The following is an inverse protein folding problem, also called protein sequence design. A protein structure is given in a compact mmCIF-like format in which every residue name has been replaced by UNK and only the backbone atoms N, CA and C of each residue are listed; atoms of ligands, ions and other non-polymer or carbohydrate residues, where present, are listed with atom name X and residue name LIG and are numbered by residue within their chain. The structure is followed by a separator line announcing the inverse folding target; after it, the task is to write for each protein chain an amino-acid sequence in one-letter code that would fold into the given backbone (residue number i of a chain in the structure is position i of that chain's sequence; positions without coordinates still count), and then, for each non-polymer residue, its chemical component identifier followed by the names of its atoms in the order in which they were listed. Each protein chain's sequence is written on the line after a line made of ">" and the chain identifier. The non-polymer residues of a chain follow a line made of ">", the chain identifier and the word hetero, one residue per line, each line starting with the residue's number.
data_IF_662065696013
#
_entry.id   IF_662065696013
#
_cell.length_a   1.000
_cell.length_b   1.000
_cell.length_c   1.000
_cell.angle_alpha   90.00
_cell.angle_beta   90.00
_cell.angle_gamma   90.00
#
_symmetry.space_group_name_H-M   'P 1'
#
loop_
_entity.id
_entity.type
_entity.pdbx_description
1 polymer ?
#
# COMPACT_ATOMS: atom_id res chain seq x y z
N UNK A 1 -5.41 12.92 18.90
CA UNK A 1 -5.48 11.64 17.76
C UNK A 1 -5.53 12.56 17.04
N UNK A 2 -4.47 12.85 16.13
CA UNK A 2 -4.77 13.03 15.00
C UNK A 2 -4.53 12.56 13.70
N UNK A 3 -3.83 11.40 13.60
CA UNK A 3 -3.32 10.30 12.88
C UNK A 3 -4.69 8.73 12.41
N UNK A 4 -5.41 8.68 11.26
CA UNK A 4 -5.81 7.22 11.58
C UNK A 4 -4.97 6.33 10.20
N UNK A 5 -5.46 5.31 10.66
CA UNK A 5 -4.60 4.25 9.76
C UNK A 5 -5.80 3.73 8.99
N UNK A 6 -5.88 4.14 7.48
CA UNK A 6 -6.33 3.34 6.68
C UNK A 6 -5.85 1.65 6.61
N UNK A 7 -6.21 0.73 6.98
CA UNK A 7 -5.81 -0.63 6.90
C UNK A 7 -6.36 -1.50 5.82
N UNK A 8 -5.47 -2.18 5.50
CA UNK A 8 -5.17 -3.69 4.94
C UNK A 8 -4.85 -4.60 5.61
N UNK A 9 -4.92 -5.97 5.28
CA UNK A 9 -4.68 -6.75 5.71
C UNK A 9 -2.96 -6.87 5.74
N UNK A 10 -2.58 -8.09 6.49
CA UNK A 10 -0.49 -7.71 7.05
C UNK A 10 -0.33 -7.43 8.45
N UNK A 11 0.78 -7.52 8.55
CA UNK A 11 1.14 -7.34 10.26
C UNK A 11 1.64 -5.79 10.70
N UNK A 12 1.95 -4.69 8.71
CA UNK A 12 2.57 -3.73 8.45
C UNK A 12 1.39 -2.56 9.33
N UNK A 13 -0.47 -2.36 9.55
CA UNK A 13 -0.60 -1.29 9.90
C UNK A 13 -0.46 -1.98 12.33
N UNK A 14 -0.48 -3.01 12.61
CA UNK A 14 0.06 -2.86 13.59
C UNK A 14 1.19 -2.36 13.94
N UNK A 15 2.55 -2.79 13.48
CA UNK A 15 3.54 -2.29 13.58
C UNK A 15 3.52 -0.45 13.18
N UNK A 16 2.64 0.05 12.47
CA UNK A 16 2.34 1.25 12.52
C UNK A 16 1.79 2.03 13.68
N UNK A 17 0.77 1.55 14.33
CA UNK A 17 -0.18 1.43 15.38
C UNK A 17 0.87 1.28 16.45
N UNK A 18 1.70 0.29 16.48
CA UNK A 18 2.44 0.67 18.22
C UNK A 18 3.84 1.40 18.01
N UNK A 19 3.87 2.05 17.06
CA UNK A 19 5.25 2.96 17.18
C UNK A 19 4.82 4.28 17.51
N UNK A 20 2.97 4.68 17.66
CA UNK A 20 2.65 5.91 17.89
C UNK A 20 2.93 6.16 19.51
N UNK A 21 2.85 7.50 20.03
CA UNK A 21 2.57 8.10 20.69
C UNK A 21 1.60 7.83 21.70
N UNK A 22 0.41 8.23 20.65
CA UNK A 22 -0.94 8.23 20.48
C UNK A 22 -1.36 7.11 20.22
N UNK A 23 -2.49 5.96 20.52
CA UNK A 23 -3.10 5.18 19.55
C UNK A 23 -3.58 5.94 18.19
N UNK A 24 -3.46 5.47 17.03
CA UNK A 24 -4.30 5.92 15.87
C UNK A 24 -5.59 5.21 15.98
N UNK A 25 -6.41 6.25 15.08
CA UNK A 25 -7.54 5.44 14.81
C UNK A 25 -7.33 4.88 13.40
N UNK A 26 -8.45 3.51 13.63
CA UNK A 26 -8.03 2.23 12.73
C UNK A 26 -9.08 2.08 12.17
N UNK A 27 -9.13 2.50 10.57
CA UNK A 27 -10.08 2.10 9.83
C UNK A 27 -9.81 1.44 8.65
N UNK A 28 -10.35 0.39 9.09
CA UNK A 28 -10.16 -1.11 8.13
C UNK A 28 -11.17 -1.34 6.86
N UNK A 29 -10.19 -1.81 5.83
CA UNK A 29 -10.80 -1.99 4.52
C UNK A 29 -12.01 -3.35 4.40
N UNK A 30 -13.20 -3.27 4.45
CA UNK A 30 -14.21 -4.60 4.72
C UNK A 30 -13.37 -5.96 3.91
N UNK A 31 -13.01 -7.00 4.65
CA UNK A 31 -12.54 -8.11 3.82
C UNK A 31 -11.21 -8.17 3.82
N UNK A 32 -10.68 -7.34 4.48
CA UNK A 32 -9.13 -6.63 4.59
C UNK A 32 -8.58 -6.62 5.69
N UNK A 33 -8.71 -6.90 6.77
CA UNK A 33 -8.92 -6.70 8.45
C UNK A 33 -6.77 -7.14 8.56
N UNK A 34 -6.82 -6.47 9.17
CA UNK A 34 -4.76 -6.10 9.55
C UNK A 34 -4.87 -7.30 10.42
N UNK A 35 -3.62 -7.91 10.25
CA UNK A 35 -2.87 -9.24 11.53
C UNK A 35 -2.62 -8.33 12.71
N UNK A 36 -3.03 -8.63 14.06
CA UNK A 36 -2.72 -8.39 15.38
C UNK A 36 -3.25 -7.00 15.70
N UNK A 37 -4.07 -6.55 14.69
CA UNK A 37 -4.51 -5.02 14.99
C UNK A 37 -6.07 -4.66 15.26
N UNK A 38 -6.73 -4.76 16.01
CA UNK A 38 -8.17 -4.41 15.86
C UNK A 38 -8.95 -3.00 15.46
N UNK A 39 -9.79 -3.70 14.53
CA UNK A 39 -9.89 -2.00 13.83
C UNK A 39 -11.26 -1.80 14.47
N UNK A 40 -11.08 -0.08 14.80
CA UNK A 40 -11.63 0.80 15.14
C UNK A 40 -13.72 0.68 14.34
N UNK A 41 -13.00 1.24 12.96
CA UNK A 41 -14.36 0.72 11.82
C UNK A 41 -14.16 0.17 11.09
N UNK A 42 -15.14 -0.05 10.37
CA UNK A 42 -14.90 -0.90 9.07
C UNK A 42 -15.17 -0.23 7.88
N UNK A 43 -15.15 0.24 6.87
CA UNK A 43 -15.13 1.07 5.93
C UNK A 43 -15.20 0.11 4.56
N UNK A 44 -16.22 0.64 3.29
CA UNK A 44 -16.04 -0.06 1.92
C UNK A 44 -15.60 1.52 0.94
N UNK A 45 -15.14 1.14 -0.62
CA UNK A 45 -15.06 2.01 -1.57
C UNK A 45 -16.24 3.09 -1.47
N UNK A 46 -17.47 1.86 -1.45
CA UNK A 46 -18.63 2.51 -1.51
C UNK A 46 -19.07 3.59 -0.19
N UNK A 47 -18.71 3.72 0.26
CA UNK A 47 -18.69 4.65 1.41
C UNK A 47 -17.83 5.47 1.79
N UNK A 48 -16.50 5.59 1.04
CA UNK A 48 -15.42 6.05 1.93
C UNK A 48 -15.36 8.12 1.55
N UNK A 49 -16.57 8.55 0.81
CA UNK A 49 -16.98 9.77 0.99
C UNK A 49 -17.64 9.86 2.84
N UNK A 50 -18.48 8.73 3.66
CA UNK A 50 -18.94 9.14 4.77
C UNK A 50 -17.24 9.00 5.49
N UNK A 51 -17.05 7.78 5.42
CA UNK A 51 -14.94 7.69 5.89
C UNK A 51 -14.12 8.87 6.53
N UNK A 52 -14.26 9.98 4.86
CA UNK A 52 -13.52 11.17 4.78
C UNK A 52 -14.39 11.67 5.97
N UNK A 53 -15.65 12.25 5.67
CA UNK A 53 -16.70 13.06 6.31
C UNK A 53 -16.13 12.60 7.50
N UNK A 54 -16.17 11.32 8.40
CA UNK A 54 -16.32 10.84 9.78
C UNK A 54 -14.77 11.89 10.31
N UNK A 55 -13.48 11.59 9.57
CA UNK A 55 -12.18 11.25 10.03
C UNK A 55 -12.27 12.78 10.64
N UNK A 56 -12.33 14.19 9.30
CA UNK A 56 -12.64 15.38 9.71
C UNK A 56 -13.51 15.76 10.81
N UNK A 57 -14.67 15.32 11.12
CA UNK A 57 -15.77 15.44 12.47
C UNK A 57 -14.79 15.29 13.25
N UNK A 58 -14.11 13.87 13.45
CA UNK A 58 -13.07 13.60 14.80
C UNK A 58 -11.97 14.06 15.11
N UNK A 59 -11.60 15.03 14.36
CA UNK A 59 -10.76 15.91 14.09
C UNK A 59 -9.81 15.38 13.39
N UNK A 60 -9.38 14.42 12.85
CA UNK A 60 -8.13 13.55 12.42
C UNK A 60 -7.94 14.63 10.97
N UNK A 61 -6.36 14.16 10.96
CA UNK A 61 -5.90 15.21 10.19
C UNK A 61 -4.38 14.71 9.32
N UNK A 62 -4.34 13.42 9.67
CA UNK A 62 -2.93 12.90 9.08
C UNK A 62 -3.77 11.45 8.90
N UNK A 63 -3.42 10.67 7.73
CA UNK A 63 -4.11 8.97 7.19
C UNK A 63 -2.66 8.59 7.12
N UNK A 64 -2.69 7.78 7.07
CA UNK A 64 -1.31 6.59 6.54
C UNK A 64 -2.14 5.28 6.09
N UNK A 65 -2.06 5.37 4.72
CA UNK A 65 -2.14 3.76 3.98
C UNK A 65 -1.65 2.75 3.83
N UNK A 66 -1.95 1.42 4.90
CA UNK A 66 -1.01 0.66 5.39
C UNK A 66 -1.49 -0.35 4.89
N UNK A 67 -0.80 -1.41 4.79
CA UNK A 67 -1.39 -2.96 4.27
C UNK A 67 -1.73 -3.28 3.00
N UNK A 68 -2.04 -4.37 2.65
CA UNK A 68 -2.77 -4.92 1.81
C UNK A 68 -4.19 -5.02 1.31
N UNK A 69 -4.34 -4.59 0.23
CA UNK A 69 -6.16 -4.77 -0.23
C UNK A 69 -6.00 -5.56 -1.34
N UNK A 70 -6.85 -6.29 -1.44
CA UNK A 70 -7.32 -6.56 -3.48
C UNK A 70 -7.91 -5.56 -4.14
N UNK A 71 -7.87 -5.79 -5.74
CA UNK A 71 -8.38 -4.76 -5.95
C UNK A 71 -10.11 -4.42 -6.30
N UNK A 72 -10.55 -3.26 -5.26
CA UNK A 72 -11.68 -3.50 -5.00
C UNK A 72 -12.76 -3.53 -6.13
N UNK A 73 -13.99 -4.07 -6.08
CA UNK A 73 -14.72 -3.96 -7.38
C UNK A 73 -15.66 -3.08 -6.73
N UNK A 74 -16.03 -1.66 -7.70
CA UNK A 74 -17.44 -0.77 -7.49
C UNK A 74 -19.07 -1.74 -7.23
N UNK A 75 -19.65 -1.31 -5.99
CA UNK A 75 -21.16 -1.66 -6.60
C UNK A 75 -21.64 -0.62 -6.61
N UNK A 76 -22.49 0.21 -7.19
CA UNK A 76 -22.96 1.26 -7.08
C UNK A 76 -24.62 1.51 -6.45
N UNK A 77 -24.87 -0.07 -6.57
CA UNK A 77 -26.17 -0.12 -5.40
C UNK A 77 -26.35 -0.08 -3.61
N UNK A 78 -24.58 -0.10 -3.29
CA UNK A 78 -23.90 0.64 -2.00
C UNK A 78 -23.47 1.61 -1.61
N UNK A 79 -23.50 2.40 -2.93
CA UNK A 79 -23.11 3.93 -2.96
C UNK A 79 -23.21 4.91 -2.31
N UNK A 80 -23.14 5.12 -1.12
CA UNK A 80 -23.71 6.07 0.02
C UNK A 80 -23.66 7.44 -0.89
N UNK A 81 -24.41 9.06 -0.88
CA UNK A 81 -23.90 9.90 -0.87
C UNK A 81 -23.50 11.13 -0.93
N UNK A 82 -22.54 10.53 0.36
CA UNK A 82 -21.52 11.32 0.11
C UNK A 82 -20.35 11.13 -0.55
N UNK A 83 -20.16 9.45 -1.24
CA UNK A 83 -19.32 8.73 -2.00
C UNK A 83 -19.62 8.88 -3.76
N UNK A 84 -20.98 9.27 -3.71
CA UNK A 84 -20.83 9.57 -4.99
C UNK A 84 -20.33 10.34 -6.46
N UNK A 85 -20.47 11.29 -5.42
CA UNK A 85 -19.04 12.67 -6.09
C UNK A 85 -17.94 12.09 -6.59
N UNK A 86 -17.41 10.89 -5.60
CA UNK A 86 -16.15 10.84 -5.88
C UNK A 86 -16.13 9.51 -7.20
N UNK A 87 -16.75 9.31 -7.14
CA UNK A 87 -16.80 7.65 -8.42
C UNK A 87 -16.42 8.11 -9.35
N UNK A 88 -16.27 9.22 -10.22
CA UNK A 88 -15.38 9.20 -11.72
C UNK A 88 -13.62 8.84 -11.19
N UNK A 89 -13.32 9.67 -10.13
CA UNK A 89 -11.92 9.06 -9.79
C UNK A 89 -11.87 7.92 -8.96
N UNK A 90 -12.91 7.30 -8.79
CA UNK A 90 -12.80 5.84 -8.83
C UNK A 90 -12.49 5.08 -10.04
N UNK A 91 -13.07 5.15 -10.83
CA UNK A 91 -13.26 4.80 -12.09
C UNK A 91 -11.97 5.21 -12.83
N UNK A 92 -11.36 6.33 -12.37
CA UNK A 92 -10.20 6.30 -13.37
C UNK A 92 -8.54 5.71 -12.13
N UNK A 93 -8.57 5.59 -10.97
CA UNK A 93 -8.19 4.66 -10.01
C UNK A 93 -8.35 2.82 -10.50
N UNK A 94 -9.51 2.42 -10.25
CA UNK A 94 -9.53 1.56 -11.25
C UNK A 94 -9.52 0.72 -12.20
N UNK A 95 -8.97 1.61 -13.24
CA UNK A 95 -8.66 1.51 -14.98
C UNK A 95 -7.16 1.55 -15.14
N UNK A 96 -6.35 2.28 -14.13
CA UNK A 96 -4.66 2.09 -14.08
C UNK A 96 -4.35 1.06 -13.19
N UNK A 97 -3.00 0.75 -13.45
CA UNK A 97 -2.24 0.11 -12.84
C UNK A 97 -1.88 0.49 -10.86
N UNK A 98 -1.56 -0.38 -10.42
CA UNK A 98 -1.65 -0.51 -8.82
C UNK A 98 -1.00 1.10 -8.44
N UNK A 99 0.30 1.51 -9.02
CA UNK A 99 0.70 2.59 -8.78
C UNK A 99 -0.06 3.64 -9.00
N UNK A 100 -0.99 3.86 -10.20
CA UNK A 100 -1.82 4.89 -10.70
C UNK A 100 -2.80 5.07 -9.67
N UNK A 101 -3.41 3.88 -9.33
CA UNK A 101 -4.55 3.42 -8.40
C UNK A 101 -4.43 4.29 -6.97
N UNK A 102 -2.77 3.86 -6.45
CA UNK A 102 -2.85 4.46 -5.28
C UNK A 102 -2.29 5.83 -5.29
N UNK A 103 -2.23 6.75 -6.10
CA UNK A 103 -1.88 8.17 -6.39
C UNK A 103 -2.92 9.20 -6.76
N UNK A 104 -4.37 8.20 -6.86
CA UNK A 104 -5.69 8.66 -7.11
C UNK A 104 -6.29 9.12 -5.36
N UNK A 105 -6.05 7.89 -5.16
CA UNK A 105 -6.42 7.64 -3.75
C UNK A 105 -6.08 8.54 -2.57
N UNK A 106 -4.58 8.88 -2.58
CA UNK A 106 -4.03 9.36 -2.05
C UNK A 106 -4.50 11.07 -2.24
N UNK A 107 -4.65 11.28 -3.60
CA UNK A 107 -4.89 12.83 -3.89
C UNK A 107 -6.68 12.78 -3.27
N UNK A 108 -7.61 11.94 -3.75
CA UNK A 108 -8.92 11.49 -2.42
C UNK A 108 -8.92 12.24 -1.30
N UNK A 109 -7.89 11.88 -0.68
CA UNK A 109 -7.42 12.05 0.96
C UNK A 109 -7.00 13.76 0.58
N UNK A 110 -6.20 13.66 0.35
CA UNK A 110 -5.58 15.53 0.17
C UNK A 110 -6.32 16.24 -0.46
N UNK A 111 -7.30 16.35 -1.11
CA UNK A 111 -8.13 17.39 -1.69
C UNK A 111 -9.69 17.03 -0.71
N UNK A 112 -9.52 16.52 0.68
CA UNK A 112 -10.74 16.10 1.10
C UNK A 112 -9.97 16.90 2.73
N UNK A 113 -8.72 17.52 3.15
CA UNK A 113 -7.76 18.29 3.77
C UNK A 113 -7.33 17.23 4.60
N UNK A 114 -6.88 16.14 3.99
CA UNK A 114 -6.41 14.89 5.18
C UNK A 114 -4.46 15.33 4.34
N UNK A 115 -3.72 15.21 5.74
CA UNK A 115 -2.56 15.25 4.27
C UNK A 115 -1.92 13.31 4.74
N UNK A 116 -1.98 12.73 4.08
CA UNK A 116 -1.56 11.48 3.31
C UNK A 116 0.37 11.76 4.19
N UNK A 117 0.38 10.52 4.74
CA UNK A 117 1.92 10.39 5.75
C UNK A 117 2.27 8.79 5.32
N UNK A 118 3.63 8.67 5.01
CA UNK A 118 4.33 7.93 4.36
C UNK A 118 4.22 6.82 5.63
N UNK A 119 4.19 5.49 5.59
CA UNK A 119 4.51 4.33 6.66
C UNK A 119 6.19 4.60 7.23
N UNK A 120 6.79 5.08 6.51
CA UNK A 120 8.13 4.87 6.88
C UNK A 120 8.63 6.63 7.68
N UNK A 121 7.62 7.12 7.04
CA UNK A 121 7.84 8.31 8.24
C UNK A 121 7.50 7.93 9.87
N UNK A 122 6.21 7.64 9.72
CA UNK A 122 5.82 7.22 10.84
C UNK A 122 6.95 6.46 11.82
N UNK A 123 7.64 5.29 10.64
CA UNK A 123 8.36 4.35 11.52
C UNK A 123 9.65 4.47 10.75
N UNK A 124 10.60 4.77 10.82
CA UNK A 124 11.55 4.80 10.24
C UNK A 124 12.65 3.57 9.99
N UNK A 125 12.10 2.87 10.79
CA UNK A 125 13.10 1.07 10.76
C UNK A 125 12.49 0.22 9.72
N UNK A 126 11.43 0.87 9.27
CA UNK A 126 10.49 -0.37 8.21
C UNK A 126 11.66 -0.54 7.33
N UNK A 127 12.70 0.22 6.66
CA UNK A 127 13.27 0.64 5.77
C UNK A 127 14.60 0.00 6.00
N UNK A 128 14.91 -1.52 4.68
CA UNK A 128 15.83 -1.75 4.87
C UNK A 128 17.36 -0.96 5.16
N UNK A 129 18.40 -1.06 5.73
CA UNK A 129 19.43 -0.30 5.92
C UNK A 129 20.39 -0.67 4.59
N UNK A 130 21.21 0.89 4.21
CA UNK A 130 22.05 0.41 2.96
C UNK A 130 23.14 -0.41 3.76
N UNK A 131 23.66 -1.31 2.88
CA UNK A 131 24.45 -2.46 3.16
C UNK A 131 24.22 -3.74 3.21
N UNK A 132 25.20 -4.49 3.42
CA UNK A 132 24.33 -5.76 3.60
C UNK A 132 24.33 -6.64 4.62
N UNK A 133 22.81 -6.72 4.32
CA UNK A 133 22.25 -7.60 5.67
C UNK A 133 22.65 -8.55 6.11
N UNK A 134 23.73 -9.76 5.43
CA UNK A 134 23.68 -10.99 5.60
C UNK A 134 24.94 -11.05 6.05
N UNK A 135 25.55 -12.27 6.86
CA UNK A 135 26.86 -12.24 7.57
C UNK A 135 28.15 -12.64 6.64
N UNK A 136 27.55 -13.04 5.12
CA UNK A 136 28.36 -13.06 4.15
C UNK A 136 28.16 -11.83 2.70
N UNK A 137 29.52 -11.11 2.47
CA UNK A 137 29.77 -10.12 1.49
C UNK A 137 29.24 -10.88 -0.06
N UNK A 138 28.48 -10.25 -0.74
CA UNK A 138 28.24 -10.87 -2.59
C UNK A 138 29.19 -11.32 -2.86
N UNK A 139 30.02 -12.12 -3.51
CA UNK A 139 30.45 -12.18 -4.67
C UNK A 139 30.29 -12.07 -5.81
N UNK A 140 31.49 -12.06 -7.10
CA UNK A 140 31.33 -10.78 -8.44
C UNK A 140 30.09 -11.59 -8.85
N UNK A 141 29.78 -12.65 -9.23
CA UNK A 141 28.73 -13.23 -10.13
C UNK A 141 27.39 -13.04 -9.06
N UNK A 142 27.14 -12.49 -7.96
CA UNK A 142 26.26 -11.98 -7.50
C UNK A 142 25.58 -10.85 -7.28
N UNK A 143 26.85 -10.25 -7.65
CA UNK A 143 26.84 -8.49 -7.79
C UNK A 143 26.59 -8.81 -8.92
N UNK A 144 26.77 -9.07 -10.32
CA UNK A 144 26.30 -8.62 -12.03
C UNK A 144 24.76 -9.44 -11.94
N UNK A 145 24.57 -10.52 -10.90
CA UNK A 145 23.08 -10.89 -10.83
C UNK A 145 22.23 -9.93 -10.38
N UNK A 146 22.43 -8.97 -9.34
CA UNK A 146 21.89 -7.49 -8.82
C UNK A 146 22.08 -6.79 -9.59
N UNK A 147 22.66 -6.42 -10.51
CA UNK A 147 23.22 -5.29 -11.49
C UNK A 147 21.92 -5.56 -12.98
N UNK A 148 22.18 -6.92 -12.73
CA UNK A 148 21.40 -7.43 -14.18
C UNK A 148 19.33 -6.99 -13.30
N UNK A 149 19.57 -7.35 -12.25
CA UNK A 149 17.65 -7.62 -11.56
C UNK A 149 17.33 -5.72 -11.67
N UNK A 150 18.30 -5.08 -10.79
CA UNK A 150 18.48 -3.46 -10.80
C UNK A 150 17.58 -3.16 -12.26
N UNK A 151 18.41 -3.44 -13.25
CA UNK A 151 18.05 -3.13 -14.67
C UNK A 151 16.96 -3.49 -15.31
N UNK A 152 16.56 -4.58 -14.91
CA UNK A 152 15.15 -5.88 -15.76
C UNK A 152 14.36 -4.81 -14.48
N UNK A 153 14.21 -4.66 -13.86
CA UNK A 153 13.06 -3.71 -12.64
C UNK A 153 13.23 -2.01 -13.37
N UNK A 154 14.08 -1.26 -13.20
CA UNK A 154 13.92 -0.23 -13.97
C UNK A 154 13.05 0.29 -15.43
N UNK A 155 13.01 -1.29 -15.94
CA UNK A 155 12.48 -1.29 -17.09
C UNK A 155 10.79 -1.87 -17.03
N UNK A 156 10.51 -2.83 -16.29
CA UNK A 156 9.29 -3.34 -15.64
C UNK A 156 8.17 -1.92 -15.08
N UNK A 157 9.44 -1.12 -14.41
CA UNK A 157 8.27 0.42 -13.19
C UNK A 157 7.71 0.80 -14.13
N UNK A 158 8.38 1.49 -15.50
CA UNK A 158 8.30 2.58 -16.41
C UNK A 158 6.33 1.51 -17.19
N UNK A 159 5.62 0.64 -16.78
CA UNK A 159 4.96 -0.19 -17.06
C UNK A 159 4.16 -0.61 -16.18
N UNK A 160 4.65 -0.07 -14.94
CA UNK A 160 3.68 -1.00 -13.80
C UNK A 160 3.11 -2.02 -13.92
N UNK A 161 3.96 -3.43 -14.20
CA UNK A 161 3.74 -4.53 -13.99
C UNK A 161 3.58 -5.25 -13.21
N UNK A 162 5.12 -5.16 -11.84
CA UNK A 162 5.24 -5.80 -11.12
C UNK A 162 6.99 -5.12 -10.28
N UNK A 163 7.18 -5.54 -9.42
CA UNK A 163 8.01 -5.08 -8.45
C UNK A 163 9.23 -5.93 -7.64
N UNK A 164 9.16 -6.99 -8.14
CA UNK A 164 10.33 -8.05 -8.31
C UNK A 164 10.44 -8.73 -9.41
N UNK A 165 11.81 -9.37 -9.29
CA UNK A 165 12.11 -10.04 -10.32
C UNK A 165 13.38 -11.39 -9.34
N UNK A 166 13.60 -12.37 -10.25
CA UNK A 166 14.38 -13.41 -9.90
C UNK A 166 15.39 -13.72 -10.55
N UNK A 167 16.72 -13.66 -10.69
CA UNK A 167 17.91 -13.29 -11.62
C UNK A 167 18.97 -14.46 -11.19
N UNK A 168 19.66 -15.57 -11.81
CA UNK A 168 20.76 -15.95 -11.39
C UNK A 168 21.54 -16.22 -13.00
N UNK A 169 23.04 -16.16 -12.33
CA UNK A 169 23.85 -16.28 -13.84
C UNK A 169 23.48 -15.24 -15.35
N UNK A 170 22.86 -14.02 -14.54
CA UNK A 170 22.60 -12.65 -15.47
C UNK A 170 21.57 -13.65 -16.01
N UNK A 171 20.36 -14.35 -16.26
CA UNK A 171 19.70 -14.65 -16.65
C UNK A 171 18.39 -14.34 -15.60
N UNK A 172 17.04 -14.08 -16.63
CA UNK A 172 16.30 -13.66 -15.72
C UNK A 172 15.29 -15.04 -15.73
N UNK A 173 15.11 -15.21 -14.50
CA UNK A 173 14.13 -16.75 -14.39
C UNK A 173 12.53 -16.35 -13.98
N UNK A 174 12.46 -15.37 -13.27
CA UNK A 174 11.11 -14.65 -13.43
C UNK A 174 11.34 -13.09 -13.31
N UNK A 175 9.84 -12.65 -13.37
CA UNK A 175 9.43 -11.54 -12.62
C UNK A 175 7.80 -11.49 -12.57
N UNK A 176 7.58 -10.67 -11.18
CA UNK A 176 6.36 -10.74 -10.55
C UNK A 176 5.62 -9.69 -11.25
N UNK A 177 4.55 -10.43 -11.15
CA UNK A 177 3.17 -9.63 -11.77
C UNK A 177 1.95 -9.85 -11.14
N UNK A 178 0.65 -10.04 -11.21
CA UNK A 178 -0.44 -10.25 -10.69
C UNK A 178 -0.61 -11.26 -9.26
N UNK A 179 0.67 -12.60 -9.65
CA UNK A 179 0.43 -13.31 -8.98
C UNK A 179 1.39 -13.14 -7.53
N UNK A 180 1.83 -11.82 -7.23
CA UNK A 180 2.21 -11.57 -6.14
C UNK A 180 4.19 -12.20 -6.16
N UNK A 181 4.86 -11.67 -5.24
CA UNK A 181 6.23 -12.17 -5.25
C UNK A 181 6.34 -14.09 -4.72
N UNK A 182 5.29 -14.31 -3.46
CA UNK A 182 5.43 -15.72 -3.25
C UNK A 182 4.93 -16.84 -4.52
N UNK A 183 4.41 -16.27 -5.14
CA UNK A 183 3.87 -17.21 -6.76
C UNK A 183 5.18 -17.21 -7.37
N UNK A 184 5.80 -15.85 -7.48
CA UNK A 184 7.32 -15.96 -8.62
C UNK A 184 7.80 -16.58 -7.46
N UNK A 185 8.61 -16.92 -6.52
CA UNK A 185 9.14 -17.53 -5.82
C UNK A 185 9.17 -18.92 -6.04
N UNK A 186 7.72 -19.68 -5.86
CA UNK A 186 7.32 -21.29 -5.97
C UNK A 186 7.04 -21.53 -7.38
N UNK A 187 7.43 -21.03 -7.67
CA UNK A 187 7.30 -21.53 -9.98
C UNK A 187 8.47 -21.64 -10.50
#
# INVERSE_FOLDING_TARGET
>A
MSLALIAGRGGLPARVAAAQAEPPLVCAYEGCAPDWLKADLTFRLETLGSLLAHLLGVGIREVCLCGAIDRPTLDPAKLDMRTAPLVPQFKQALAAGDNGALEVIKTIFEDHGLRVVGADELVPDLLADSGVLSRELPDEQMRRDAARGAAVLDGLATLDIGQACVIGREQVYGVETIGGTDHLLTT
#
